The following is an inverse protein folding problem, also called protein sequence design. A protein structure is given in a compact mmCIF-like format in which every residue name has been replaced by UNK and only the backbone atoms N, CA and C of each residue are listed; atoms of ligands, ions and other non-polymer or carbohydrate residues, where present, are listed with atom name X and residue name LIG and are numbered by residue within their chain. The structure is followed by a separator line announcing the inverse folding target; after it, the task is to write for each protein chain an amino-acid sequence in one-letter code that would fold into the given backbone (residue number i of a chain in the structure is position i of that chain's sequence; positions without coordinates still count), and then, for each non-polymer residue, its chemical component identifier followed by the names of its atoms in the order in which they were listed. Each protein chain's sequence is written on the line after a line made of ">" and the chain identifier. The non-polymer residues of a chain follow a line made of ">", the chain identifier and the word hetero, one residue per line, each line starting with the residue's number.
data_IF_957995455225
#
_entry.id   IF_957995455225
#
_cell.length_a   1.000
_cell.length_b   1.000
_cell.length_c   1.000
_cell.angle_alpha   90.00
_cell.angle_beta   90.00
_cell.angle_gamma   90.00
#
_symmetry.space_group_name_H-M   'P 1'
#
loop_
_entity.id
_entity.type
_entity.pdbx_description
1 polymer ?
#
# COMPACT_ATOMS: atom_id res chain seq x y z
N UNK A 1 21.53 -40.93 -14.78
CA UNK A 1 20.97 -40.16 -15.33
C UNK A 1 19.75 -39.42 -14.43
N UNK A 2 19.82 -38.58 -13.57
CA UNK A 2 19.00 -37.51 -12.90
C UNK A 2 18.21 -37.25 -13.73
N UNK A 3 16.99 -37.20 -14.15
CA UNK A 3 16.09 -36.24 -14.94
C UNK A 3 16.04 -35.22 -13.81
N UNK A 4 16.33 -33.70 -13.52
CA UNK A 4 15.81 -32.71 -13.38
C UNK A 4 14.15 -32.13 -13.18
N UNK A 5 13.65 -32.75 -12.85
CA UNK A 5 12.14 -32.42 -12.89
C UNK A 5 12.56 -30.72 -13.01
N UNK A 6 11.49 -29.71 -14.04
CA UNK A 6 11.33 -28.76 -14.16
C UNK A 6 10.67 -28.34 -12.73
N UNK A 7 11.16 -27.06 -12.49
CA UNK A 7 10.54 -26.42 -11.36
C UNK A 7 8.95 -26.09 -11.45
N UNK A 8 8.50 -26.29 -10.51
CA UNK A 8 6.63 -26.25 -10.62
C UNK A 8 6.41 -24.74 -11.38
N UNK A 9 6.12 -24.83 -12.49
CA UNK A 9 5.27 -23.80 -12.89
C UNK A 9 4.60 -23.19 -11.99
N UNK A 10 4.88 -21.85 -12.09
CA UNK A 10 3.93 -20.73 -11.38
C UNK A 10 3.38 -20.64 -12.93
N UNK A 11 1.99 -21.50 -12.41
CA UNK A 11 0.60 -20.83 -13.68
C UNK A 11 0.64 -19.42 -13.54
N UNK A 12 1.25 -18.03 -14.18
CA UNK A 12 0.93 -16.89 -14.52
C UNK A 12 -0.58 -16.44 -14.97
N UNK A 13 -0.83 -16.72 -14.02
CA UNK A 13 -2.54 -16.23 -15.18
C UNK A 13 -2.28 -14.86 -14.34
N UNK A 14 -2.22 -14.28 -15.38
CA UNK A 14 -2.28 -12.67 -16.01
C UNK A 14 -3.49 -12.67 -16.61
N UNK A 15 -3.87 -12.20 -15.42
CA UNK A 15 -5.34 -11.70 -15.71
C UNK A 15 -5.16 -10.16 -15.87
N UNK A 16 -4.75 -10.03 -17.42
CA UNK A 16 -4.67 -8.27 -18.02
C UNK A 16 -6.47 -8.45 -17.66
N UNK A 17 -6.47 -7.26 -16.35
CA UNK A 17 -7.81 -6.96 -16.09
C UNK A 17 -8.23 -5.60 -17.39
N UNK A 18 -7.86 -6.50 -18.46
CA UNK A 18 -8.34 -4.78 -19.44
C UNK A 18 -9.83 -5.35 -19.32
N UNK A 19 -9.96 -3.96 -18.72
CA UNK A 19 -11.54 -4.09 -18.80
C UNK A 19 -12.09 -4.27 -20.13
N UNK A 20 -12.82 -5.25 -20.20
CA UNK A 20 -13.93 -4.78 -21.44
C UNK A 20 -14.90 -4.22 -21.27
N UNK A 21 -15.15 -3.38 -20.53
CA UNK A 21 -16.02 -2.60 -20.31
C UNK A 21 -15.92 -1.63 -21.74
N UNK A 22 -16.88 -1.37 -22.34
CA UNK A 22 -16.82 -0.27 -23.56
C UNK A 22 -15.64 0.67 -22.69
N UNK A 23 -15.48 1.70 -23.81
CA UNK A 23 -15.19 2.63 -23.47
C UNK A 23 -15.94 3.53 -22.96
N UNK A 24 -16.30 3.80 -21.89
CA UNK A 24 -17.06 4.85 -21.56
C UNK A 24 -15.90 5.52 -21.37
N UNK A 25 -15.82 6.58 -21.96
CA UNK A 25 -14.57 7.62 -21.06
C UNK A 25 -14.41 7.38 -19.39
N UNK A 26 -13.59 6.88 -19.20
CA UNK A 26 -13.23 7.06 -17.99
C UNK A 26 -13.01 8.86 -17.71
N UNK A 27 -14.46 8.98 -17.06
CA UNK A 27 -15.01 10.14 -16.65
C UNK A 27 -13.57 10.52 -15.88
N UNK A 28 -12.92 11.63 -16.41
CA UNK A 28 -11.84 12.35 -15.63
C UNK A 28 -12.28 12.20 -13.98
N UNK A 29 -11.80 11.71 -13.13
CA UNK A 29 -11.98 12.11 -11.58
C UNK A 29 -12.59 13.39 -11.75
N UNK A 30 -14.26 13.22 -10.72
CA UNK A 30 -14.84 13.94 -11.04
C UNK A 30 -14.26 15.07 -10.17
N UNK A 31 -13.59 16.34 -10.39
CA UNK A 31 -13.16 17.11 -9.72
C UNK A 31 -13.85 18.11 -9.08
N UNK A 32 -14.87 17.42 -7.68
CA UNK A 32 -15.48 18.72 -7.24
C UNK A 32 -14.73 19.69 -7.20
N UNK A 33 -15.14 20.84 -7.96
CA UNK A 33 -14.73 22.27 -8.12
C UNK A 33 -15.70 22.55 -6.91
N UNK A 34 -15.07 22.79 -5.83
CA UNK A 34 -16.21 23.59 -4.60
C UNK A 34 -16.93 25.00 -5.76
N UNK A 35 -17.94 25.35 -5.70
CA UNK A 35 -18.52 26.37 -5.71
C UNK A 35 -18.45 26.90 -4.96
N UNK A 36 -17.70 27.30 -4.41
CA UNK A 36 -17.35 28.67 -3.45
C UNK A 36 -15.85 27.96 -2.55
N UNK A 37 -15.01 29.55 -2.97
CA UNK A 37 -13.57 29.40 -2.48
C UNK A 37 -13.48 28.90 -1.17
N UNK A 38 -12.50 28.32 -0.42
CA UNK A 38 -12.13 27.77 0.62
C UNK A 38 -11.19 28.63 1.01
N UNK A 39 -11.99 29.62 2.08
CA UNK A 39 -11.25 30.98 2.80
C UNK A 39 -10.25 30.03 3.92
N UNK A 40 -8.99 29.82 4.06
CA UNK A 40 -8.52 29.83 5.19
C UNK A 40 -7.73 30.78 5.97
N UNK A 41 -8.38 30.58 6.70
CA UNK A 41 -8.41 32.08 8.30
C UNK A 41 -6.31 32.10 8.15
N UNK A 42 -5.75 32.97 8.05
CA UNK A 42 -4.52 33.43 8.81
C UNK A 42 -3.45 32.68 9.87
N UNK A 43 -4.79 32.38 10.45
CA UNK A 43 -4.03 31.44 11.98
C UNK A 43 -4.33 30.37 11.43
N UNK A 44 -4.65 29.60 10.69
CA UNK A 44 -4.31 27.76 10.72
C UNK A 44 -3.07 27.57 10.23
N UNK A 45 -3.03 26.41 10.80
CA UNK A 45 -2.14 25.52 10.58
C UNK A 45 -2.00 24.67 8.99
N UNK A 46 -1.54 25.03 7.55
CA UNK A 46 -1.41 24.49 6.83
C UNK A 46 -0.11 23.46 6.80
N UNK A 47 -0.64 22.19 6.29
CA UNK A 47 0.08 21.22 6.12
C UNK A 47 0.34 20.94 4.52
N UNK A 48 1.36 21.73 3.73
CA UNK A 48 1.43 21.00 2.22
C UNK A 48 1.91 19.75 2.07
N UNK A 49 1.90 18.75 0.89
CA UNK A 49 2.64 17.54 0.76
C UNK A 49 2.69 17.95 -0.57
N UNK A 50 3.65 17.23 -1.04
CA UNK A 50 3.94 17.44 -2.56
C UNK A 50 4.57 15.62 -2.84
N UNK A 51 3.43 14.68 -3.62
CA UNK A 51 3.77 13.46 -4.25
C UNK A 51 4.11 13.69 -5.30
N UNK A 52 5.09 13.51 -6.45
CA UNK A 52 4.73 13.48 -7.68
C UNK A 52 3.82 14.29 -8.29
N UNK A 53 3.13 13.87 -9.30
CA UNK A 53 2.01 15.13 -9.84
C UNK A 53 0.88 15.15 -8.73
N UNK A 54 0.90 14.97 -7.33
CA UNK A 54 -0.36 15.48 -6.59
C UNK A 54 0.26 16.23 -5.80
N UNK A 55 0.00 17.46 -5.34
CA UNK A 55 -0.11 18.56 -4.19
C UNK A 55 -1.40 18.18 -2.86
N UNK A 56 -1.20 18.24 -1.95
CA UNK A 56 -2.47 17.49 -0.69
C UNK A 56 -2.13 18.71 0.34
N UNK A 57 -3.33 19.71 0.24
CA UNK A 57 -3.34 20.60 0.87
C UNK A 57 -4.00 20.21 2.48
N UNK A 58 -3.79 20.36 3.50
CA UNK A 58 -4.62 20.18 4.90
C UNK A 58 -4.61 21.51 5.61
N UNK A 59 -5.06 21.57 6.21
CA UNK A 59 -5.42 22.64 6.91
C UNK A 59 -6.03 22.80 8.56
N UNK A 60 -5.70 23.08 9.62
CA UNK A 60 -6.49 23.13 10.72
C UNK A 60 -6.53 24.31 11.33
N UNK A 61 -8.12 24.52 12.16
CA UNK A 61 -8.02 26.04 13.10
C UNK A 61 -7.41 25.75 14.09
N UNK A 62 -7.30 24.94 14.52
CA UNK A 62 -6.80 24.16 15.97
C UNK A 62 -5.52 23.25 16.13
N UNK A 63 -4.48 24.30 16.45
CA UNK A 63 -3.35 23.50 16.97
C UNK A 63 -3.75 22.12 17.82
N UNK A 64 -2.82 20.84 16.86
CA UNK A 64 -3.16 19.98 18.32
C UNK A 64 -2.02 20.13 19.33
N UNK A 65 -2.55 19.87 20.59
CA UNK A 65 -2.27 20.20 21.97
C UNK A 65 -1.29 18.64 22.31
N UNK A 66 -0.29 18.22 20.84
CA UNK A 66 0.42 17.49 21.32
C UNK A 66 -0.25 16.23 21.54
N UNK A 67 0.36 14.82 21.90
CA UNK A 67 -0.03 13.67 22.37
C UNK A 67 -0.20 14.01 24.04
N UNK A 68 -1.27 13.23 24.45
CA UNK A 68 -1.35 13.50 26.16
C UNK A 68 -1.03 11.99 26.36
N UNK A 69 -0.78 11.68 25.60
CA UNK A 69 0.25 10.31 25.99
C UNK A 69 2.08 10.28 25.89
N UNK A 70 3.07 9.49 26.86
CA UNK A 70 4.25 9.29 26.61
C UNK A 70 4.14 7.98 26.66
N UNK A 71 5.11 7.24 25.77
CA UNK A 71 5.33 5.61 25.40
C UNK A 71 6.05 5.68 26.23
N UNK A 72 6.20 4.48 27.35
CA UNK A 72 7.63 4.45 27.91
C UNK A 72 8.20 3.34 27.25
N UNK A 73 7.69 2.38 26.91
CA UNK A 73 8.04 0.90 26.41
C UNK A 73 6.89 0.54 25.29
N UNK A 74 7.33 -0.83 24.82
CA UNK A 74 5.98 -1.82 24.02
C UNK A 74 4.68 -1.92 24.46
N UNK A 75 4.60 -2.12 25.79
CA UNK A 75 3.64 -2.43 26.58
C UNK A 75 2.91 -0.92 27.51
N UNK A 76 3.65 0.06 28.39
CA UNK A 76 3.28 1.22 28.64
C UNK A 76 3.37 2.11 28.01
N UNK A 77 2.32 2.95 28.62
CA UNK A 77 2.70 4.69 28.43
C UNK A 77 1.82 5.33 29.62
N UNK A 78 2.64 6.77 29.54
CA UNK A 78 1.60 7.60 30.90
C UNK A 78 0.89 8.56 30.12
N UNK A 79 -0.44 8.85 30.60
CA UNK A 79 -0.85 10.09 30.27
C UNK A 79 -0.15 11.32 31.02
N UNK A 80 0.42 12.08 30.61
CA UNK A 80 0.96 13.20 30.71
C UNK A 80 0.11 14.33 31.41
N UNK A 81 -1.59 14.07 31.48
CA UNK A 81 -2.40 15.08 32.26
C UNK A 81 -2.38 14.59 33.56
N UNK A 82 -2.39 13.43 34.11
CA UNK A 82 -2.61 12.54 35.10
C UNK A 82 -1.23 12.23 35.98
N UNK A 83 -0.73 11.59 35.29
CA UNK A 83 0.92 11.07 35.63
C UNK A 83 0.80 9.57 35.23
N UNK A 84 -0.25 9.10 35.35
CA UNK A 84 -1.12 7.89 35.49
C UNK A 84 -0.30 6.97 34.67
N UNK A 85 0.50 5.74 35.17
CA UNK A 85 1.23 4.50 34.16
C UNK A 85 0.04 3.67 33.42
N UNK A 86 -0.52 3.12 31.73
CA UNK A 86 -1.06 2.40 31.99
C UNK A 86 -0.73 1.83 30.84
N UNK A 87 -1.11 0.43 30.90
CA UNK A 87 -0.85 -0.44 29.45
C UNK A 87 -1.05 -0.62 28.07
N UNK A 88 -0.84 -0.56 27.10
CA UNK A 88 -1.46 -0.61 25.76
C UNK A 88 -1.83 -2.10 26.10
N UNK A 89 -3.35 -1.85 25.38
CA UNK A 89 -3.85 -3.00 24.95
C UNK A 89 -3.37 -3.69 23.22
N UNK A 90 -2.72 -4.70 23.65
CA UNK A 90 -2.33 -5.48 22.38
C UNK A 90 -3.57 -6.30 21.94
N UNK A 91 -4.14 -6.05 20.66
CA UNK A 91 -4.77 -6.31 19.55
C UNK A 91 -3.81 -8.49 19.61
N UNK A 92 -4.60 -9.37 19.19
CA UNK A 92 -4.22 -10.68 18.59
C UNK A 92 -3.49 -10.53 17.35
N UNK A 93 -4.35 -9.74 16.96
CA UNK A 93 -4.53 -9.54 14.75
C UNK A 93 -3.99 -8.18 14.86
N UNK A 94 -3.32 -7.69 13.79
CA UNK A 94 -3.12 -6.26 13.22
C UNK A 94 -4.38 -6.13 12.45
N UNK A 95 -5.25 -6.81 11.70
CA UNK A 95 -6.66 -6.72 11.21
C UNK A 95 -7.35 -5.97 11.99
N UNK A 96 -7.53 -6.07 13.31
CA UNK A 96 -8.42 -5.25 14.67
C UNK A 96 -7.76 -3.55 14.82
N UNK A 97 -6.14 -3.48 14.27
CA UNK A 97 -6.14 -2.52 14.98
C UNK A 97 -6.62 -1.08 13.70
N UNK A 98 -7.59 -0.72 13.59
CA UNK A 98 -7.89 -0.29 12.59
C UNK A 98 -7.37 1.34 12.00
N UNK A 99 -6.30 1.70 13.20
CA UNK A 99 -5.73 2.95 13.33
C UNK A 99 -4.69 2.83 12.69
N UNK A 100 -3.85 1.63 13.07
CA UNK A 100 -2.48 1.16 12.66
C UNK A 100 -2.69 0.51 10.60
N UNK A 101 -4.02 -0.02 10.51
CA UNK A 101 -4.15 0.12 9.63
C UNK A 101 -4.32 0.82 8.17
N UNK A 102 -5.42 2.11 8.82
CA UNK A 102 -5.39 3.40 8.25
C UNK A 102 -4.36 4.24 8.17
N UNK A 103 -3.43 4.05 8.74
CA UNK A 103 -1.83 4.80 8.70
C UNK A 103 -1.23 3.46 7.73
N UNK A 104 -0.89 2.50 7.14
CA UNK A 104 -0.28 1.89 6.83
C UNK A 104 -0.63 2.22 5.34
N UNK A 105 -1.66 2.13 4.88
CA UNK A 105 -3.17 2.56 3.79
C UNK A 105 -2.63 4.08 3.49
N UNK A 106 -2.50 4.88 4.57
CA UNK A 106 -2.13 6.11 3.92
C UNK A 106 -0.64 6.16 3.48
N UNK A 107 0.10 5.26 4.02
CA UNK A 107 1.95 5.37 3.88
C UNK A 107 1.55 4.89 2.07
N UNK A 108 1.23 3.54 2.31
CA UNK A 108 1.35 2.97 1.03
C UNK A 108 0.68 3.82 -0.06
N UNK A 109 -0.46 4.39 -0.23
CA UNK A 109 -1.20 5.93 -0.94
C UNK A 109 -0.25 6.64 -1.30
N UNK A 110 0.27 7.05 -0.42
CA UNK A 110 1.57 8.58 -0.07
C UNK A 110 2.89 8.07 -1.43
N UNK A 111 3.52 6.54 -1.25
CA UNK A 111 4.52 5.73 -1.93
C UNK A 111 4.08 6.20 -3.15
N UNK A 112 2.73 5.35 -3.61
CA UNK A 112 2.00 5.29 -4.97
C UNK A 112 2.17 6.24 -5.46
N UNK A 113 1.64 7.38 -4.84
CA UNK A 113 0.81 9.01 -5.84
C UNK A 113 2.48 9.71 -5.66
N UNK A 114 3.82 9.69 -4.97
CA UNK A 114 5.17 9.76 -4.98
C UNK A 114 5.83 9.12 -6.46
N UNK A 115 5.62 8.13 -6.93
CA UNK A 115 6.37 7.02 -7.91
C UNK A 115 5.62 7.00 -8.97
N UNK A 116 4.11 7.11 -8.97
CA UNK A 116 3.51 6.82 -9.76
C UNK A 116 2.84 8.62 -10.87
N UNK A 117 3.91 8.35 -11.45
CA UNK A 117 3.29 10.23 -12.53
C UNK A 117 3.12 9.65 -13.68
N UNK A 118 3.16 8.30 -14.25
CA UNK A 118 2.91 8.15 -15.87
C UNK A 118 1.72 6.40 -15.54
N UNK A 119 0.28 6.39 -15.16
CA UNK A 119 -0.72 5.71 -15.28
C UNK A 119 -0.14 4.22 -16.19
N UNK A 120 0.46 4.56 -17.40
CA UNK A 120 0.51 4.04 -18.86
C UNK A 120 1.45 3.18 -18.67
N UNK A 121 2.55 3.27 -17.77
CA UNK A 121 3.79 2.36 -17.09
C UNK A 121 3.37 1.92 -15.83
N UNK A 122 2.46 1.47 -15.49
CA UNK A 122 1.94 0.84 -14.20
C UNK A 122 1.28 -0.30 -15.04
N UNK A 123 2.27 -1.30 -13.90
CA UNK A 123 1.01 -2.56 -14.03
C UNK A 123 0.38 -3.06 -12.92
N UNK A 124 -1.10 -3.61 -12.72
CA UNK A 124 -1.44 -4.39 -11.89
C UNK A 124 -1.79 -5.90 -11.67
N UNK A 125 -0.45 -6.83 -10.91
CA UNK A 125 -0.61 -8.29 -11.32
C UNK A 125 -1.04 -8.74 -9.94
N UNK A 126 -1.53 -9.75 -10.27
CA UNK A 126 -2.32 -10.76 -8.82
C UNK A 126 -1.10 -11.85 -9.20
N UNK A 127 -0.33 -12.43 -8.10
CA UNK A 127 0.15 -13.85 -8.26
C UNK A 127 -0.15 -14.54 -7.16
N UNK A 128 -0.86 -15.38 -7.99
CA UNK A 128 -1.22 -16.95 -7.42
C UNK A 128 -0.55 -18.23 -7.31
N UNK A 129 -1.03 -18.77 -6.89
CA UNK A 129 -0.52 -20.23 -7.27
C UNK A 129 -1.47 -21.46 -7.08
N UNK A 130 -1.14 -22.05 -8.25
CA UNK A 130 -2.45 -23.47 -8.03
C UNK A 130 -2.63 -24.19 -6.77
N UNK A 131 -1.54 -24.10 -6.23
CA UNK A 131 -2.35 -25.14 -4.91
C UNK A 131 -2.32 -24.52 -3.86
N UNK A 132 -2.98 -24.77 -2.97
CA UNK A 132 -3.38 -24.05 -1.48
C UNK A 132 -1.88 -23.78 -0.60
N UNK A 133 -1.34 -22.68 -1.05
CA UNK A 133 0.07 -22.27 -0.72
C UNK A 133 -0.10 -21.36 0.64
N UNK A 134 -0.07 -21.97 1.82
CA UNK A 134 0.18 -21.51 3.00
C UNK A 134 1.48 -21.06 3.67
N UNK A 135 2.80 -21.23 3.21
CA UNK A 135 3.89 -20.74 3.82
C UNK A 135 4.16 -19.25 2.91
N UNK A 136 4.00 -18.78 4.31
CA UNK A 136 4.53 -16.98 3.59
C UNK A 136 5.88 -16.82 3.04
N UNK A 137 6.76 -17.76 3.98
CA UNK A 137 8.25 -17.37 3.80
C UNK A 137 8.82 -18.18 2.60
N UNK A 138 7.95 -19.09 2.05
CA UNK A 138 8.15 -19.85 0.27
C UNK A 138 7.26 -18.83 -0.19
N UNK A 139 6.60 -17.91 -0.51
CA UNK A 139 5.48 -16.97 -0.57
C UNK A 139 6.65 -16.15 -1.33
N UNK A 140 7.38 -15.47 -0.02
CA UNK A 140 8.76 -14.32 -0.57
C UNK A 140 9.80 -14.66 -1.20
N UNK A 141 10.24 -16.10 -0.56
CA UNK A 141 11.47 -16.60 -1.69
C UNK A 141 10.81 -16.77 -3.32
N UNK A 142 9.70 -17.19 -3.31
CA UNK A 142 9.58 -17.51 -5.15
C UNK A 142 9.17 -16.03 -5.40
N UNK A 143 8.48 -15.05 -4.75
CA UNK A 143 8.41 -13.53 -5.35
C UNK A 143 9.61 -12.99 -5.85
N UNK A 144 10.89 -13.73 -4.80
CA UNK A 144 12.53 -12.93 -5.30
C UNK A 144 12.45 -13.69 -6.52
N UNK A 145 12.54 -14.57 -6.86
CA UNK A 145 13.16 -15.50 -8.04
C UNK A 145 12.12 -14.99 -8.87
N UNK A 146 10.87 -14.90 -8.94
CA UNK A 146 10.07 -14.42 -9.97
C UNK A 146 10.46 -12.77 -10.42
N UNK A 147 10.35 -11.84 -9.61
CA UNK A 147 11.23 -10.73 -10.01
C UNK A 147 12.68 -10.73 -10.48
N UNK A 148 13.53 -11.64 -9.91
CA UNK A 148 14.73 -11.66 -10.78
C UNK A 148 14.79 -12.00 -12.08
N UNK A 149 13.82 -12.73 -12.87
CA UNK A 149 13.38 -13.64 -13.74
C UNK A 149 12.65 -12.33 -14.63
N UNK A 150 11.82 -11.49 -13.94
CA UNK A 150 11.34 -10.44 -14.84
C UNK A 150 12.31 -9.01 -14.45
N UNK A 151 13.24 -9.14 -14.18
CA UNK A 151 14.01 -8.16 -14.64
C UNK A 151 14.94 -8.21 -15.24
N UNK A 152 15.59 -9.13 -15.52
CA UNK A 152 16.08 -9.90 -16.99
C UNK A 152 15.21 -10.30 -18.34
N UNK A 153 14.19 -9.96 -18.29
CA UNK A 153 13.41 -9.67 -19.53
C UNK A 153 12.50 -8.07 -19.38
N UNK A 154 12.53 -7.44 -18.57
CA UNK A 154 12.03 -5.90 -18.68
C UNK A 154 13.05 -4.87 -18.30
N UNK A 155 13.92 -5.16 -17.71
CA UNK A 155 14.88 -4.22 -16.85
C UNK A 155 14.22 -3.83 -15.80
N UNK A 156 15.00 -2.88 -15.22
CA UNK A 156 14.64 -1.93 -14.03
C UNK A 156 13.18 -1.58 -13.73
N UNK A 157 12.55 -2.18 -13.03
CA UNK A 157 10.95 -1.52 -12.26
C UNK A 157 11.17 -1.36 -10.67
N UNK A 158 10.43 -0.49 -10.21
CA UNK A 158 10.04 -0.20 -9.33
C UNK A 158 8.29 -1.33 -8.89
N UNK A 159 8.43 -1.95 -7.53
CA UNK A 159 7.17 -2.93 -7.45
C UNK A 159 6.40 -2.39 -5.93
N UNK A 160 5.76 -2.12 -5.82
CA UNK A 160 5.21 -2.74 -4.27
C UNK A 160 3.87 -3.57 -4.40
N UNK A 161 4.08 -4.50 -2.88
CA UNK A 161 3.56 -5.49 -3.33
C UNK A 161 2.87 -5.59 -1.63
N UNK A 162 1.42 -6.40 -1.84
CA UNK A 162 1.13 -6.59 -0.98
C UNK A 162 0.62 -8.20 -0.61
N UNK A 163 0.33 -8.80 0.56
CA UNK A 163 0.61 -10.57 0.64
C UNK A 163 -0.98 -10.35 1.41
N UNK A 164 -1.92 -11.38 0.80
CA UNK A 164 -3.06 -11.33 1.20
C UNK A 164 -3.36 -12.90 1.37
N UNK A 165 -3.73 -13.38 2.70
CA UNK A 165 -4.76 -14.88 2.77
C UNK A 165 -5.52 -14.70 2.61
N UNK A 166 -5.83 -15.79 1.33
CA UNK A 166 -7.27 -16.04 1.03
C UNK A 166 -8.51 -16.90 1.84
N UNK A 167 -9.71 -16.91 2.18
CA UNK A 167 -10.02 -17.64 2.99
C UNK A 167 -10.48 -18.88 3.17
N UNK A 168 -9.51 -19.52 2.46
CA UNK A 168 -8.90 -21.28 2.64
C UNK A 168 -7.47 -21.12 2.96
N UNK A 169 -7.37 -20.09 3.44
CA UNK A 169 -5.46 -20.17 4.19
C UNK A 169 -4.43 -20.03 3.01
N UNK A 170 -4.48 -20.18 1.75
CA UNK A 170 -3.45 -19.69 0.60
C UNK A 170 -3.20 -18.11 0.67
N UNK A 171 -1.60 -17.86 0.40
CA UNK A 171 -1.53 -16.97 -0.03
C UNK A 171 -1.55 -16.49 -1.21
N UNK A 172 -2.00 -14.95 -1.94
CA UNK A 172 -1.15 -14.58 -2.72
C UNK A 172 -0.86 -13.05 -2.69
N UNK A 173 -0.32 -12.51 -3.54
CA UNK A 173 0.52 -11.52 -3.77
C UNK A 173 -0.46 -10.50 -4.46
N UNK A 174 -1.26 -9.14 -4.46
CA UNK A 174 -1.13 -7.91 -5.20
C UNK A 174 -0.09 -7.29 -5.22
N UNK A 175 0.43 -6.84 -6.53
CA UNK A 175 1.64 -6.20 -6.97
C UNK A 175 1.42 -4.83 -8.20
N UNK A 176 1.84 -3.81 -7.42
CA UNK A 176 1.83 -2.85 -8.67
C UNK A 176 3.25 -2.81 -8.87
N UNK A 177 3.11 -2.57 -10.74
CA UNK A 177 4.88 -2.69 -10.94
C UNK A 177 4.93 -1.18 -11.91
N UNK A 178 5.58 -0.35 -11.55
CA UNK A 178 6.43 0.76 -11.86
C UNK A 178 7.65 0.66 -12.96
N UNK A 179 7.24 0.29 -14.25
CA UNK A 179 8.23 0.65 -15.10
C UNK A 179 8.98 2.04 -15.43
N UNK A 180 10.25 1.75 -15.25
CA UNK A 180 11.12 3.05 -15.89
C UNK A 180 10.63 3.40 -17.08
N UNK A 181 11.03 4.43 -18.08
CA UNK A 181 10.77 4.70 -19.34
C UNK A 181 12.13 4.64 -20.31
N UNK A 182 11.77 3.88 -21.35
CA UNK A 182 12.96 4.16 -22.04
C UNK A 182 13.38 5.68 -23.04
#
# INVERSE_FOLDING_TARGET
>A
GDTLRPPALINLIIREYVSKTQRKEVSCLEIKILDSPVSISDSSLVRLKEMGNITEIMYSEKRSRGGYITKIDKDHYVDNRTGELFEFKHLENRAQDLANVAKSLAQGRDILNANITDVSRCRWVTLTYADNMTDPKKLMRDFRHFNTRCREIFGHYEYITAAEPQGRGAWHLHCVFIFAGK
#
